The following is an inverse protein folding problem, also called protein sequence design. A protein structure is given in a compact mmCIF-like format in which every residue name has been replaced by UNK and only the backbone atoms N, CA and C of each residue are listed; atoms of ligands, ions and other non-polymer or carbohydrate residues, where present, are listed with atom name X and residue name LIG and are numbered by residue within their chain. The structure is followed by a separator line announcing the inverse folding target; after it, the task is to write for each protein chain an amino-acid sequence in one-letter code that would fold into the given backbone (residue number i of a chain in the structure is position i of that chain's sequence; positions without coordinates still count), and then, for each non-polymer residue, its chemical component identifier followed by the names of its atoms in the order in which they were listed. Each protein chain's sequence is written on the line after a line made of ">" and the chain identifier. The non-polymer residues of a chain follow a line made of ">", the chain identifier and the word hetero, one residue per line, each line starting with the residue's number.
data_IF_439621076003
#
_entry.id   IF_439621076003
#
_cell.length_a   1.000
_cell.length_b   1.000
_cell.length_c   1.000
_cell.angle_alpha   90.00
_cell.angle_beta   90.00
_cell.angle_gamma   90.00
#
_symmetry.space_group_name_H-M   'P 1'
#
loop_
_entity.id
_entity.type
_entity.pdbx_description
1 polymer ?
#
# COMPACT_ATOMS: atom_id res chain seq x y z
N UNK A 1 6.16 -19.09 -4.48
CA UNK A 1 5.79 -18.06 -3.68
C UNK A 1 6.07 -18.14 -2.69
N UNK A 2 6.59 -17.08 -1.85
CA UNK A 2 7.21 -17.11 -0.10
C UNK A 2 6.98 -15.83 0.26
N UNK A 3 6.93 -16.36 1.49
CA UNK A 3 7.36 -15.22 2.62
C UNK A 3 9.11 -14.72 2.73
N UNK A 4 9.35 -13.42 2.73
CA UNK A 4 10.43 -13.20 3.97
C UNK A 4 10.28 -12.35 4.56
N UNK A 5 11.58 -12.22 5.18
CA UNK A 5 11.60 -11.54 6.72
C UNK A 5 12.67 -10.51 6.50
N UNK A 6 12.48 -9.64 6.60
CA UNK A 6 13.67 -8.60 6.37
C UNK A 6 13.28 -6.88 7.43
N UNK A 7 14.20 -6.32 7.32
CA UNK A 7 13.98 -4.88 7.64
C UNK A 7 14.44 -3.69 6.78
N UNK A 8 14.59 -2.47 7.01
CA UNK A 8 14.48 -1.46 5.99
C UNK A 8 15.59 -0.49 7.19
N UNK A 9 16.61 -0.84 6.86
CA UNK A 9 17.77 -0.10 7.76
C UNK A 9 17.81 -0.02 8.98
N UNK A 10 17.09 -1.27 9.54
CA UNK A 10 17.05 -2.06 10.71
C UNK A 10 15.94 -1.31 11.22
N UNK A 11 14.75 -0.87 10.68
CA UNK A 11 13.44 -0.76 10.75
C UNK A 11 12.60 -2.11 10.05
N UNK A 12 11.85 -2.08 11.24
CA UNK A 12 10.98 -3.85 10.62
C UNK A 12 9.73 -3.11 9.84
N UNK A 13 9.24 -1.80 9.87
CA UNK A 13 8.17 -1.02 9.40
C UNK A 13 8.40 -0.59 8.03
N UNK A 14 8.56 -1.81 6.92
CA UNK A 14 9.38 -1.52 6.14
C UNK A 14 8.24 -0.81 4.58
N UNK A 15 7.01 -1.34 4.95
CA UNK A 15 5.78 -1.11 3.82
C UNK A 15 5.44 0.41 4.13
N UNK A 16 6.26 1.46 5.14
CA UNK A 16 6.05 2.64 5.35
C UNK A 16 6.82 3.03 4.13
N UNK A 17 8.35 2.40 3.62
CA UNK A 17 8.84 2.68 3.50
C UNK A 17 8.90 2.29 1.40
N UNK A 18 7.86 1.56 1.00
CA UNK A 18 8.07 1.00 0.01
C UNK A 18 6.67 1.31 -0.49
N UNK A 19 6.00 1.05 -1.57
CA UNK A 19 5.11 1.19 -2.77
C UNK A 19 5.18 0.02 -3.44
N UNK A 20 4.77 -0.98 -3.55
CA UNK A 20 4.77 -2.28 -4.50
C UNK A 20 3.50 -2.74 -5.23
N UNK A 21 3.30 -2.64 -6.62
CA UNK A 21 1.98 -4.09 -6.91
C UNK A 21 2.58 -4.78 -7.75
N UNK A 22 2.17 -5.80 -8.38
CA UNK A 22 2.29 -6.86 -9.49
C UNK A 22 3.41 -6.57 -10.39
N UNK A 23 3.53 -5.05 -10.90
CA UNK A 23 4.55 -4.77 -12.09
C UNK A 23 5.90 -3.76 -11.67
N UNK A 24 5.33 -3.18 -11.04
CA UNK A 24 6.85 -2.39 -10.21
C UNK A 24 6.93 -2.01 -8.82
N UNK A 25 8.00 -1.20 -8.12
CA UNK A 25 7.74 -0.96 -7.23
C UNK A 25 8.91 0.30 -7.06
N UNK A 26 8.31 1.28 -6.03
CA UNK A 26 8.88 2.87 -6.00
C UNK A 26 9.50 2.40 -4.84
N UNK A 27 11.00 3.03 -4.51
CA UNK A 27 11.80 2.78 -3.33
C UNK A 27 12.42 4.04 -3.18
N UNK A 28 12.67 4.83 -1.79
CA UNK A 28 13.57 5.86 -1.83
C UNK A 28 14.53 5.81 -2.73
N UNK A 29 15.21 7.12 -2.72
CA UNK A 29 16.90 7.49 -3.06
C UNK A 29 17.76 6.92 -2.13
N UNK A 30 18.16 5.69 -2.88
CA UNK A 30 19.80 5.38 -1.87
C UNK A 30 19.76 4.04 -1.52
N UNK A 31 18.26 3.73 -1.16
CA UNK A 31 17.98 2.00 -1.18
C UNK A 31 18.86 1.14 -1.60
N UNK A 32 18.91 0.40 -0.78
CA UNK A 32 20.51 -0.67 -1.00
C UNK A 32 20.22 -1.91 -1.84
N UNK A 33 21.13 -1.67 -2.68
CA UNK A 33 20.85 -3.63 -3.40
C UNK A 33 20.43 -4.47 -3.09
N UNK A 34 20.77 -4.95 -2.11
CA UNK A 34 20.36 -5.86 -1.22
C UNK A 34 18.71 -6.43 -0.83
N UNK A 35 18.00 -4.68 -0.89
CA UNK A 35 16.74 -4.91 -0.41
C UNK A 35 16.07 -4.40 -1.91
N UNK A 36 16.40 -3.67 -2.93
CA UNK A 36 15.84 -4.08 -4.08
C UNK A 36 16.20 -5.09 -4.65
N UNK A 37 17.37 -5.99 -4.35
CA UNK A 37 16.78 -7.65 -4.83
C UNK A 37 15.80 -8.22 -3.58
N UNK A 38 15.50 -8.42 -3.00
CA UNK A 38 14.81 -9.10 -2.55
C UNK A 38 13.34 -9.00 -2.83
N UNK A 39 12.94 -7.58 -3.39
CA UNK A 39 11.63 -7.68 -4.44
C UNK A 39 11.57 -8.11 -5.38
N UNK A 40 12.75 -7.87 -6.29
CA UNK A 40 12.95 -8.61 -7.47
C UNK A 40 12.16 -9.90 -7.42
N UNK A 41 13.27 -10.62 -6.50
CA UNK A 41 13.14 -11.81 -5.84
C UNK A 41 11.71 -12.72 -5.78
N UNK A 42 11.50 -11.54 -4.26
CA UNK A 42 10.11 -12.79 -3.65
C UNK A 42 8.56 -12.06 -4.16
N UNK A 43 8.72 -10.72 -4.94
CA UNK A 43 7.32 -9.84 -5.30
C UNK A 43 7.57 -9.97 -6.88
N UNK A 44 8.59 -10.65 -7.62
CA UNK A 44 8.73 -10.67 -9.04
C UNK A 44 8.64 -8.94 -9.83
N UNK A 45 8.93 -8.25 -9.10
CA UNK A 45 8.61 -6.98 -9.48
C UNK A 45 9.92 -6.19 -10.16
N UNK A 46 9.88 -6.33 -11.96
CA UNK A 46 10.12 -6.06 -12.60
C UNK A 46 11.16 -4.58 -12.84
N UNK A 47 10.64 -3.47 -12.61
CA UNK A 47 10.72 -1.86 -12.68
C UNK A 47 10.69 -1.36 -11.43
N UNK A 48 11.96 -1.06 -10.54
CA UNK A 48 12.30 -0.46 -9.45
C UNK A 48 12.50 0.81 -9.77
N UNK A 49 11.75 1.73 -9.74
CA UNK A 49 11.82 3.33 -9.17
C UNK A 49 12.31 3.79 -7.53
N UNK A 50 13.99 4.41 -8.12
CA UNK A 50 14.26 4.83 -6.40
C UNK A 50 14.13 6.59 -6.83
N UNK A 51 13.17 6.77 -6.10
CA UNK A 51 13.25 8.20 -6.30
C UNK A 51 12.54 7.98 -4.21
N UNK A 52 12.07 9.56 -3.95
CA UNK A 52 11.67 10.25 -3.11
C UNK A 52 10.28 10.70 -3.30
N UNK A 53 9.67 10.69 -2.53
CA UNK A 53 8.57 11.69 -3.04
C UNK A 53 7.81 12.58 -1.94
N UNK A 54 7.84 14.21 -2.58
CA UNK A 54 7.61 15.28 -1.62
C UNK A 54 9.00 15.84 -1.04
N UNK A 55 9.95 15.31 -1.37
CA UNK A 55 11.41 14.95 -0.65
C UNK A 55 11.47 14.12 0.45
N UNK A 56 11.12 13.17 0.75
CA UNK A 56 10.76 12.33 1.70
C UNK A 56 10.47 11.11 1.46
N UNK A 57 11.21 10.03 2.15
CA UNK A 57 11.52 9.05 2.18
C UNK A 57 10.41 7.85 2.88
N UNK A 58 9.26 8.26 2.76
CA UNK A 58 8.70 7.17 3.39
C UNK A 58 7.49 7.12 2.43
N UNK A 59 7.75 6.33 1.27
CA UNK A 59 6.96 6.32 -0.09
C UNK A 59 5.85 5.47 -0.11
N UNK A 60 5.70 4.54 1.31
CA UNK A 60 4.69 3.54 1.29
C UNK A 60 3.49 4.58 1.90
N UNK A 61 4.05 5.30 2.83
CA UNK A 61 3.02 6.14 3.35
C UNK A 61 2.41 7.50 2.62
N UNK A 62 3.06 7.83 1.47
CA UNK A 62 3.13 9.11 0.71
C UNK A 62 1.98 8.64 -0.75
N UNK A 63 1.92 7.15 -1.05
CA UNK A 63 1.49 6.70 -2.49
C UNK A 63 0.66 5.66 -1.85
N UNK A 64 -0.48 5.69 -2.86
CA UNK A 64 -1.56 4.79 -3.02
C UNK A 64 -1.92 4.84 -4.89
N UNK A 65 -1.99 3.50 -5.20
CA UNK A 65 -2.24 3.31 -6.24
C UNK A 65 -2.48 1.54 -7.03
N UNK A 66 -2.51 1.67 -8.34
CA UNK A 66 -2.62 0.20 -8.65
C UNK A 66 -1.34 -0.26 -9.72
N UNK A 67 -1.65 -0.97 -10.64
CA UNK A 67 -0.64 -0.98 -12.33
C UNK A 67 -1.19 -0.47 -12.84
N UNK A 68 -1.69 0.70 -13.02
CA UNK A 68 -2.52 1.29 -13.77
C UNK A 68 -2.40 3.01 -13.70
N UNK A 69 -2.12 2.90 -12.55
CA UNK A 69 -2.11 4.29 -11.85
C UNK A 69 -1.86 4.68 -10.62
N UNK A 70 -1.19 5.91 -9.94
CA UNK A 70 -0.65 6.23 -9.08
C UNK A 70 -1.53 7.94 -8.29
N UNK A 71 -1.68 7.55 -7.19
CA UNK A 71 -2.16 8.85 -6.71
C UNK A 71 -1.18 9.46 -5.51
N UNK A 72 -0.54 10.55 -6.08
CA UNK A 72 0.27 11.46 -4.79
C UNK A 72 -0.01 12.75 -4.14
N UNK A 73 1.16 13.21 -3.36
CA UNK A 73 0.45 14.41 -2.88
C UNK A 73 0.62 15.01 -3.75
N UNK A 74 0.07 16.39 -3.58
CA UNK A 74 0.17 17.88 -3.95
C UNK A 74 1.18 18.69 -3.81
N UNK A 75 1.65 17.89 -2.77
CA UNK A 75 3.61 18.69 -2.19
C UNK A 75 4.53 18.10 -3.29
N UNK A 76 4.14 16.50 -3.80
CA UNK A 76 5.27 15.84 -5.07
C UNK A 76 5.99 17.20 -5.69
N UNK A 77 7.71 16.89 -5.66
CA UNK A 77 8.38 17.84 -6.86
C UNK A 77 8.29 16.86 -8.17
N UNK A 78 8.48 18.27 -9.31
CA UNK A 78 8.41 17.77 -10.70
C UNK A 78 9.44 16.57 -10.47
N UNK A 79 10.64 16.67 -10.45
CA UNK A 79 11.97 15.47 -10.66
C UNK A 79 11.57 14.42 -10.26
N UNK A 80 10.77 14.00 -8.96
CA UNK A 80 10.06 12.98 -8.87
C UNK A 80 9.32 12.69 -9.49
N UNK A 81 7.94 13.20 -10.15
CA UNK A 81 6.85 12.61 -11.04
C UNK A 81 7.69 12.74 -12.73
N UNK A 82 8.67 13.13 -12.84
CA UNK A 82 9.27 13.08 -14.23
C UNK A 82 10.19 11.59 -13.78
N UNK A 83 10.81 10.90 -12.64
CA UNK A 83 11.62 9.63 -12.81
C UNK A 83 10.71 8.74 -12.86
N UNK A 84 9.20 8.84 -11.94
CA UNK A 84 8.56 8.02 -12.26
C UNK A 84 7.99 7.79 -13.78
N UNK A 85 7.55 9.02 -14.64
CA UNK A 85 7.09 9.09 -15.75
C UNK A 85 8.23 8.64 -16.75
N UNK A 86 9.72 7.85 -16.39
CA UNK A 86 10.36 7.67 -17.72
C UNK A 86 10.33 6.34 -17.22
N UNK A 87 10.17 5.70 -15.93
CA UNK A 87 10.04 4.57 -16.16
C UNK A 87 9.01 3.72 -15.91
N UNK A 88 7.51 4.38 -15.89
CA UNK A 88 6.74 4.21 -16.03
C UNK A 88 5.68 4.09 -17.20
N UNK A 89 4.74 3.44 -17.67
CA UNK A 89 3.57 3.94 -18.38
C UNK A 89 2.60 3.80 -17.45
N UNK A 90 2.31 4.94 -16.67
CA UNK A 90 1.18 4.69 -15.39
C UNK A 90 0.42 5.98 -15.41
N UNK A 91 -0.31 6.36 -15.23
CA UNK A 91 -1.40 7.68 -15.00
C UNK A 91 -1.12 8.40 -14.02
N UNK A 92 -0.49 8.86 -13.40
CA UNK A 92 0.06 10.47 -12.32
C UNK A 92 -0.84 11.09 -12.02
N UNK A 93 -1.77 10.76 -10.91
CA UNK A 93 -3.13 11.63 -9.96
C UNK A 93 -1.82 12.66 -9.12
N UNK A 94 -1.89 14.18 -9.20
CA UNK A 94 -1.67 14.79 -7.89
C UNK A 94 -3.27 15.09 -7.32
N UNK A 95 -3.33 14.58 -6.01
CA UNK A 95 -4.15 15.02 -5.13
C UNK A 95 -4.24 16.54 -4.64
N UNK A 96 -5.99 17.45 -5.17
CA UNK A 96 -5.55 18.25 -4.63
C UNK A 96 -5.97 18.37 -2.97
N UNK A 97 -5.35 17.97 -2.09
CA UNK A 97 -5.47 17.88 -0.36
C UNK A 97 -4.84 17.78 0.06
N UNK A 98 -4.89 18.84 1.84
CA UNK A 98 -3.71 19.27 2.16
C UNK A 98 -3.26 17.77 3.02
N UNK A 99 -4.01 16.50 2.89
CA UNK A 99 -3.75 15.49 3.41
C UNK A 99 -2.39 14.65 2.28
N UNK A 100 -1.36 14.69 2.83
CA UNK A 100 -0.23 14.85 1.91
C UNK A 100 0.24 12.92 2.37
N UNK A 101 -0.30 12.37 3.14
CA UNK A 101 -0.09 10.69 3.62
C UNK A 101 -1.35 9.99 2.60
N UNK A 102 -1.41 10.34 1.30
CA UNK A 102 -2.20 9.35 0.87
C UNK A 102 -2.11 8.05 0.85
N UNK A 103 -0.79 7.32 0.75
CA UNK A 103 -1.41 5.97 1.28
C UNK A 103 -1.79 5.13 2.38
N UNK A 104 -1.97 6.33 3.51
CA UNK A 104 -2.45 6.75 5.11
C UNK A 104 -3.95 6.48 4.80
N UNK A 105 -4.61 6.80 4.10
CA UNK A 105 -5.79 7.13 3.90
C UNK A 105 -6.20 6.61 2.40
N UNK A 106 -5.75 6.35 1.18
CA UNK A 106 -6.68 5.85 0.65
C UNK A 106 -6.44 4.70 0.23
N UNK A 107 -7.47 3.55 0.01
CA UNK A 107 -7.11 2.27 -0.30
C UNK A 107 -7.50 2.49 -1.47
N UNK A 108 -6.87 1.52 -3.09
CA UNK A 108 -7.11 1.29 -3.83
C UNK A 108 -7.12 0.29 -4.60
N UNK A 109 -8.54 -0.29 -5.54
CA UNK A 109 -7.88 -1.51 -6.14
C UNK A 109 -8.05 -1.07 -7.61
N UNK A 110 -8.36 -2.23 -8.78
CA UNK A 110 -8.77 -1.51 -10.33
C UNK A 110 -9.97 -1.08 -10.28
N UNK A 111 -10.59 -1.07 -9.16
CA UNK A 111 -12.03 -0.11 -10.07
C UNK A 111 -12.85 0.49 -8.56
N UNK A 112 -12.02 0.09 -7.43
CA UNK A 112 -12.85 1.06 -6.95
C UNK A 112 -11.62 1.60 -5.24
N UNK A 113 -11.95 2.24 -4.54
CA UNK A 113 -11.59 2.78 -3.96
C UNK A 113 -12.39 3.07 -2.29
N UNK A 114 -11.27 2.60 -1.40
CA UNK A 114 -12.19 3.13 -0.03
C UNK A 114 -10.87 4.15 0.24
N UNK A 115 -11.72 5.55 0.74
CA UNK A 115 -10.88 6.74 1.16
C UNK A 115 -11.15 7.35 2.53
N UNK A 116 -10.55 8.15 3.03
CA UNK A 116 -10.94 8.46 4.76
C UNK A 116 -12.46 9.65 4.45
N UNK A 117 -13.52 9.17 5.45
CA UNK A 117 -14.59 10.75 5.34
C UNK A 117 -13.99 12.05 5.37
N UNK A 118 -13.40 11.98 5.87
CA UNK A 118 -12.65 13.74 5.60
C UNK A 118 -11.98 14.13 4.19
N UNK A 119 -11.98 13.25 3.40
CA UNK A 119 -11.43 13.55 1.94
C UNK A 119 -12.35 14.57 1.66
N UNK A 120 -11.55 15.36 0.90
CA UNK A 120 -12.55 16.51 0.03
C UNK A 120 -13.24 16.32 -1.31
N UNK A 121 -14.52 16.46 -1.37
CA UNK A 121 -15.30 15.68 -2.16
C UNK A 121 -14.17 16.21 -3.60
N UNK A 122 -13.71 17.50 -3.50
CA UNK A 122 -12.83 17.82 -5.07
C UNK A 122 -11.97 16.45 -5.15
N UNK A 123 -10.80 15.96 -4.24
CA UNK A 123 -10.46 15.19 -4.21
C UNK A 123 -10.39 14.11 -4.61
N UNK A 124 -11.63 13.53 -4.28
CA UNK A 124 -12.69 12.38 -4.51
C UNK A 124 -13.39 12.50 -5.94
N UNK A 125 -13.20 13.45 -6.41
CA UNK A 125 -13.89 13.64 -7.81
C UNK A 125 -12.77 13.31 -8.85
N UNK A 126 -12.26 13.86 -8.49
CA UNK A 126 -10.59 13.38 -9.45
C UNK A 126 -10.20 12.11 -9.25
N UNK A 127 -10.67 11.26 -8.10
CA UNK A 127 -10.07 9.75 -8.17
C UNK A 127 -11.28 9.69 -9.31
N UNK A 128 -12.72 9.54 -8.85
CA UNK A 128 -13.38 9.20 -9.36
C UNK A 128 -13.18 9.37 -11.03
N UNK A 129 -13.35 10.55 -11.60
CA UNK A 129 -13.19 10.92 -12.88
C UNK A 129 -11.67 10.50 -14.02
N UNK A 130 -10.40 10.46 -13.02
CA UNK A 130 -9.41 10.14 -13.95
C UNK A 130 -9.35 8.87 -13.76
N UNK A 131 -9.76 7.83 -13.25
CA UNK A 131 -9.27 6.59 -12.79
C UNK A 131 -10.16 5.19 -13.39
N UNK A 132 -11.65 6.33 -13.35
CA UNK A 132 -12.44 5.45 -13.94
C UNK A 132 -13.08 4.06 -12.45
N UNK A 133 -12.87 4.79 -11.49
CA UNK A 133 -12.92 3.74 -10.08
C UNK A 133 -14.48 4.80 -9.22
N UNK A 134 -15.12 3.45 -8.65
CA UNK A 134 -16.03 3.74 -7.77
C UNK A 134 -15.81 4.36 -6.18
N UNK A 135 -15.81 5.32 -5.66
CA UNK A 135 -14.95 5.47 -4.10
C UNK A 135 -16.11 5.85 -3.55
N UNK A 136 -15.64 4.70 -1.81
CA UNK A 136 -16.33 4.76 -1.30
C UNK A 136 -15.80 5.35 -0.10
N UNK A 137 -16.43 6.51 0.89
CA UNK A 137 -16.06 6.90 2.06
C UNK A 137 -16.20 5.60 3.26
N UNK A 138 -15.29 5.44 3.99
CA UNK A 138 -15.28 5.35 5.28
C UNK A 138 -13.69 5.22 6.26
N UNK A 139 -13.88 4.00 6.95
CA UNK A 139 -13.00 4.04 8.46
C UNK A 139 -12.30 2.35 8.16
N UNK A 140 -11.28 2.33 8.95
CA UNK A 140 -10.94 0.64 9.19
C UNK A 140 -10.58 0.82 11.17
N UNK A 141 -11.61 0.21 11.60
CA UNK A 141 -11.20 -0.26 12.84
C UNK A 141 -11.28 1.34 13.79
N UNK A 142 -12.64 2.66 13.26
CA UNK A 142 -13.04 3.47 13.69
C UNK A 142 -11.21 4.27 13.36
N UNK A 143 -10.28 3.89 12.22
CA UNK A 143 -9.51 4.55 12.19
C UNK A 143 -9.43 5.52 10.56
N UNK A 144 -8.79 6.90 10.75
CA UNK A 144 -8.61 7.27 9.30
C UNK A 144 -7.87 6.79 8.27
N UNK A 145 -7.13 5.98 9.34
CA UNK A 145 -5.87 5.20 8.37
C UNK A 145 -5.83 3.78 7.79
N UNK A 146 -6.67 4.28 6.70
CA UNK A 146 -7.39 2.81 5.88
C UNK A 146 -6.40 2.24 5.24
N UNK A 147 -5.67 2.74 4.67
CA UNK A 147 -4.18 2.28 3.76
C UNK A 147 -3.12 1.59 4.88
N UNK A 148 -3.20 2.40 5.96
CA UNK A 148 -1.89 1.40 6.64
C UNK A 148 -2.62 0.42 7.60
N UNK A 149 -3.66 0.31 7.78
CA UNK A 149 -4.65 -0.93 8.49
C UNK A 149 -5.19 -1.95 7.68
N UNK A 150 -4.88 -2.05 6.29
CA UNK A 150 -5.12 -2.70 5.04
C UNK A 150 -4.15 -3.34 4.03
N UNK A 151 -3.80 -4.66 4.01
CA UNK A 151 -2.99 -5.11 2.48
C UNK A 151 -3.86 -6.00 2.11
N UNK A 152 -4.16 -5.43 0.63
CA UNK A 152 -4.83 -6.43 -0.16
C UNK A 152 -3.69 -6.61 -1.42
N UNK A 153 -3.96 -7.96 -1.81
CA UNK A 153 -3.39 -8.46 -3.46
C UNK A 153 -4.97 -8.75 -4.42
N UNK A 154 -4.39 -9.89 -5.07
CA UNK A 154 -5.46 -10.55 -5.80
C UNK A 154 -6.32 -11.57 -5.55
N UNK A 155 -5.54 -12.31 -4.13
CA UNK A 155 -5.95 -13.24 -3.58
C UNK A 155 -7.13 -12.95 -1.83
N UNK A 156 -6.58 -11.87 -1.20
CA UNK A 156 -7.40 -11.82 -0.34
C UNK A 156 -6.88 -10.06 0.27
N UNK A 157 -7.58 -10.27 1.34
CA UNK A 157 -7.25 -8.93 2.05
C UNK A 157 -6.94 -9.39 3.84
N UNK A 158 -5.84 -8.86 4.18
CA UNK A 158 -5.27 -8.73 5.58
C UNK A 158 -5.92 -7.15 5.74
N UNK A 159 -6.47 -7.40 7.32
CA UNK A 159 -6.85 -6.01 7.80
C UNK A 159 -6.75 -5.94 9.36
N UNK A 160 -6.71 -4.79 9.61
CA UNK A 160 -6.69 -4.86 11.68
C UNK A 160 -7.48 -5.41 12.16
N UNK A 161 -6.49 -6.22 13.29
CA UNK A 161 -7.29 -6.69 14.27
C UNK A 161 -8.85 -6.70 15.14
N UNK A 162 -8.68 -4.90 14.80
CA UNK A 162 -9.80 -4.57 15.52
C UNK A 162 -11.28 -4.52 14.83
N UNK A 163 -10.87 -4.57 13.45
CA UNK A 163 -12.61 -3.99 12.51
C UNK A 163 -13.66 -4.86 13.53
N UNK A 164 -14.66 -4.03 13.31
CA UNK A 164 -15.57 -5.26 13.31
C UNK A 164 -16.58 -5.49 12.44
N UNK A 165 -17.29 -6.77 12.98
CA UNK A 165 -17.86 -7.40 11.87
C UNK A 165 -18.45 -6.87 10.38
N UNK A 166 -19.39 -5.67 11.03
CA UNK A 166 -19.71 -4.86 9.74
C UNK A 166 -18.84 -3.54 8.87
N UNK A 167 -18.02 -3.50 9.97
CA UNK A 167 -16.82 -2.80 8.55
C UNK A 167 -16.16 -3.82 8.18
N UNK A 168 -15.62 -5.55 8.50
CA UNK A 168 -15.06 -6.37 7.14
C UNK A 168 -16.13 -6.70 6.09
N UNK A 169 -17.33 -6.89 6.52
CA UNK A 169 -18.54 -7.17 5.71
C UNK A 169 -18.56 -6.51 4.46
N UNK A 170 -18.65 -4.62 5.09
CA UNK A 170 -18.47 -3.57 3.82
C UNK A 170 -17.08 -3.79 3.38
N UNK A 171 -16.31 -3.80 3.53
CA UNK A 171 -14.44 -4.17 3.02
C UNK A 171 -14.78 -5.04 1.71
N UNK A 172 -15.39 -6.37 2.61
CA UNK A 172 -15.99 -7.60 1.23
C UNK A 172 -16.65 -7.32 0.64
N UNK A 173 -17.58 -6.34 0.65
CA UNK A 173 -18.70 -5.93 -0.21
C UNK A 173 -17.99 -5.28 -1.15
N UNK A 174 -17.33 -4.12 -1.10
CA UNK A 174 -16.51 -2.80 -1.83
C UNK A 174 -15.67 -4.09 -2.69
N UNK A 175 -14.91 -4.47 -1.95
CA UNK A 175 -13.63 -5.21 -3.09
C UNK A 175 -13.74 -6.67 -3.46
N UNK A 176 -14.80 -7.65 -3.15
CA UNK A 176 -15.20 -8.74 -3.42
C UNK A 176 -14.02 -9.43 -2.95
N UNK A 177 -13.30 -9.67 -2.20
CA UNK A 177 -12.24 -10.59 -1.59
C UNK A 177 -12.49 -10.36 -0.14
N UNK A 178 -12.31 -12.37 0.29
CA UNK A 178 -11.87 -12.58 1.33
C UNK A 178 -11.10 -11.50 2.20
N UNK A 179 -12.06 -10.95 3.83
CA UNK A 179 -11.01 -10.46 4.53
C UNK A 179 -10.47 -11.10 5.46
N UNK A 180 -9.60 -11.08 6.38
CA UNK A 180 -8.98 -12.13 7.35
C UNK A 180 -8.22 -10.67 8.19
N UNK A 181 -8.54 -10.55 10.00
CA UNK A 181 -7.65 -9.84 10.61
C UNK A 181 -6.49 -10.70 11.13
N UNK A 182 -5.47 -9.46 11.60
CA UNK A 182 -3.94 -10.08 11.45
C UNK A 182 -2.96 -8.87 12.02
N UNK A 183 -2.19 -9.52 12.36
CA UNK A 183 -1.00 -8.30 13.12
C UNK A 183 0.42 -8.54 12.24
N UNK A 184 1.42 -7.46 12.47
CA UNK A 184 2.75 -7.83 12.01
C UNK A 184 3.50 -7.05 13.26
N UNK A 185 5.37 -7.90 13.33
CA UNK A 185 5.61 -6.81 14.08
C UNK A 185 5.79 -7.02 15.78
N UNK A 186 5.11 -8.34 15.82
CA UNK A 186 4.88 -8.43 17.58
C UNK A 186 4.04 -7.79 17.94
N UNK A 187 2.80 -7.76 16.76
CA UNK A 187 1.44 -7.23 17.52
C UNK A 187 0.49 -6.24 16.82
N UNK A 188 1.63 -5.44 15.90
CA UNK A 188 1.58 -4.39 15.23
C UNK A 188 0.05 -4.04 14.76
N UNK A 189 -1.12 -3.67 14.85
CA UNK A 189 -2.16 -3.21 14.24
C UNK A 189 -2.64 -2.72 12.76
N UNK A 190 -1.24 -1.64 12.42
CA UNK A 190 -1.14 -1.21 11.10
C UNK A 190 -0.88 -2.39 10.06
N UNK A 191 -1.20 -2.88 9.80
CA UNK A 191 -0.71 -3.84 8.82
C UNK A 191 0.16 -3.54 7.62
N UNK A 192 -0.53 -3.01 6.97
CA UNK A 192 0.61 -2.29 6.07
C UNK A 192 1.88 -1.76 6.19
N UNK A 193 2.24 -1.08 7.41
CA UNK A 193 3.65 -0.65 7.74
C UNK A 193 4.75 -1.47 8.06
N UNK A 194 4.18 -2.95 8.18
CA UNK A 194 4.96 -3.94 8.24
C UNK A 194 5.38 -5.21 7.16
N UNK A 195 4.35 -4.79 5.98
CA UNK A 195 4.00 -5.60 4.80
C UNK A 195 4.32 -4.70 3.44
N UNK A 196 5.10 -5.45 2.62
CA UNK A 196 4.89 -5.09 1.06
C UNK A 196 4.44 -6.44 0.43
N UNK A 197 3.06 -6.55 -0.07
CA UNK A 197 2.87 -7.49 -0.78
C UNK A 197 1.71 -7.55 -1.75
N UNK A 198 2.39 -8.61 -3.28
CA UNK A 198 1.77 -8.56 -3.94
C UNK A 198 0.96 -9.87 -4.05
N UNK A 199 0.53 -10.05 -5.74
CA UNK A 199 -0.02 -11.81 -6.10
C UNK A 199 0.99 -12.32 -6.12
N UNK A 200 2.58 -12.58 -6.15
CA UNK A 200 3.72 -13.57 -6.04
C UNK A 200 4.54 -13.56 -5.32
N UNK A 201 4.19 -12.67 -4.02
CA UNK A 201 4.76 -12.54 -2.24
C UNK A 201 4.82 -11.78 -1.87
N UNK A 202 5.33 -12.13 -0.52
CA UNK A 202 5.77 -11.08 0.63
C UNK A 202 6.74 -10.67 1.10
N UNK A 203 7.06 -9.30 1.37
CA UNK A 203 8.20 -9.23 2.40
C UNK A 203 7.93 -8.78 3.53
N UNK A 204 8.24 -8.76 4.75
CA UNK A 204 7.86 -8.74 5.93
C UNK A 204 8.71 -8.50 7.04
N UNK A 205 8.14 -7.61 7.98
CA UNK A 205 8.85 -6.93 8.94
C UNK A 205 9.60 -8.19 9.94
N UNK A 206 11.11 -7.99 10.06
CA UNK A 206 11.96 -8.78 10.73
C UNK A 206 11.55 -8.99 12.08
N UNK A 207 10.23 -8.83 12.83
CA UNK A 207 10.23 -9.13 14.14
C UNK A 207 8.91 -9.46 14.10
N UNK A 208 8.05 -9.81 12.61
CA UNK A 208 6.90 -10.65 12.74
C UNK A 208 7.44 -11.99 13.22
N UNK A 209 6.59 -12.78 13.90
CA UNK A 209 5.71 -13.95 14.78
C UNK A 209 5.83 -14.97 13.86
N UNK A 210 5.99 -15.82 14.00
CA UNK A 210 5.48 -17.40 13.35
C UNK A 210 4.19 -17.48 13.38
N UNK A 211 3.21 -16.99 14.34
CA UNK A 211 1.53 -17.11 14.24
C UNK A 211 1.22 -16.34 13.09
N UNK A 212 1.98 -15.02 13.32
CA UNK A 212 1.58 -13.81 12.01
C UNK A 212 1.91 -14.15 10.79
N UNK A 213 2.95 -14.67 10.65
CA UNK A 213 3.33 -14.65 9.60
C UNK A 213 2.40 -16.07 8.79
N UNK A 214 1.92 -16.95 9.44
CA UNK A 214 0.95 -17.91 9.16
C UNK A 214 -0.35 -17.39 8.81
N UNK A 215 -0.97 -16.85 9.33
CA UNK A 215 -2.52 -15.41 9.01
C UNK A 215 -1.80 -14.74 7.66
N UNK A 216 -0.87 -14.16 7.74
CA UNK A 216 -0.57 -13.53 6.47
C UNK A 216 -0.42 -14.67 5.47
N UNK A 217 0.63 -15.56 4.96
CA UNK A 217 0.45 -16.50 4.28
C UNK A 217 -0.85 -16.94 4.10
N UNK A 218 -2.05 -17.46 4.74
CA UNK A 218 -2.99 -17.90 4.21
C UNK A 218 -3.84 -16.80 4.13
N UNK A 219 -4.01 -15.93 4.29
CA UNK A 219 -4.95 -14.79 3.73
C UNK A 219 -4.58 -14.38 2.55
N UNK A 220 -3.06 -13.64 2.43
CA UNK A 220 -2.88 -13.02 0.82
C UNK A 220 -2.24 -14.50 0.26
N UNK A 221 -2.11 -15.87 0.31
CA UNK A 221 -2.32 -17.10 -0.23
C UNK A 221 -0.62 -16.67 -1.06
N UNK A 222 0.51 -16.23 -0.03
CA UNK A 222 2.08 -15.89 -0.57
C UNK A 222 3.15 -16.70 0.30
#
# INVERSE_FOLDING_TARGET
>A
MGLYLTDFHGNPNIGVYVFANDKFAIVPKGTDRKFINLLKENLKVKEIISTNIAGITVIGAMVSGNENFLILPYNVLEDEVQAIKKALNVDIIILPSKKTAVGNIVLVDEKKALVHSSLEDEAIKIIEDNMDVEVFKGSVAMSPLIGSSIVMNKHGILANPNITPNERRNIEDIFKKTVNTGTVNHGFQFVRTGIIANSYGALVGNKTTGSEIMKITATLKV
#
